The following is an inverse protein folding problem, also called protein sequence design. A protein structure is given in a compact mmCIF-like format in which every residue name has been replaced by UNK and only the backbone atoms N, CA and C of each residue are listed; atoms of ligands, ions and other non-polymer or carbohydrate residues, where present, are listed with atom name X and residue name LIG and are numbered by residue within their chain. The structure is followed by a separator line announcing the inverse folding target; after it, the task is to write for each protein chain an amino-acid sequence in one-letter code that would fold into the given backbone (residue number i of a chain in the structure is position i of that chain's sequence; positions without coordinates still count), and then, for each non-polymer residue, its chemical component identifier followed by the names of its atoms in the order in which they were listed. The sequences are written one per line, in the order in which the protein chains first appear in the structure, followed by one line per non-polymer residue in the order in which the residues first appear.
data_IF_788940843658
#
_entry.id   IF_788940843658
#
_cell.length_a   1.000
_cell.length_b   1.000
_cell.length_c   1.000
_cell.angle_alpha   90.00
_cell.angle_beta   90.00
_cell.angle_gamma   90.00
#
_symmetry.space_group_name_H-M   'P 1'
#
loop_
_entity.id
_entity.type
_entity.pdbx_description
1 polymer ?
#
# COMPACT_ATOMS: atom_id res chain seq x y z
N UNK A 1 1.77 -33.95 121.39
CA UNK A 1 1.10 -34.49 122.39
C UNK A 1 -0.06 -34.30 122.41
N UNK A 2 -0.98 -34.94 122.44
CA UNK A 2 -2.14 -34.94 123.38
C UNK A 2 -2.42 -34.19 124.23
N UNK A 3 -3.36 -33.21 123.86
CA UNK A 3 -4.73 -32.88 124.89
C UNK A 3 -5.82 -32.71 125.10
N UNK A 4 -7.15 -33.42 125.34
CA UNK A 4 -7.74 -33.36 126.18
C UNK A 4 -9.09 -32.20 125.73
N UNK A 5 -10.46 -32.56 125.49
CA UNK A 5 -11.64 -31.94 125.44
C UNK A 5 -11.79 -31.59 126.43
N UNK A 6 -12.60 -30.50 126.86
CA UNK A 6 -13.18 -29.78 127.88
C UNK A 6 -14.65 -29.73 127.53
N UNK A 7 -15.41 -29.50 128.07
CA UNK A 7 -16.82 -30.11 128.46
C UNK A 7 -17.65 -28.73 127.69
N UNK A 8 -18.72 -29.19 127.06
CA UNK A 8 -20.42 -28.58 127.16
C UNK A 8 -20.51 -27.10 127.48
N UNK A 9 -20.55 -25.98 127.02
CA UNK A 9 -21.05 -24.62 127.42
C UNK A 9 -22.24 -24.34 126.32
N UNK A 10 -23.37 -24.28 126.48
CA UNK A 10 -24.68 -23.66 125.62
C UNK A 10 -24.36 -21.80 125.78
N UNK A 11 -23.82 -21.84 124.62
CA UNK A 11 -23.93 -20.27 124.79
C UNK A 11 -25.13 -19.83 122.82
N UNK A 12 -25.66 -19.37 123.96
CA UNK A 12 -27.07 -18.84 122.87
C UNK A 12 -26.77 -17.86 121.35
N UNK A 13 -27.11 -18.72 120.43
CA UNK A 13 -26.17 -18.00 119.05
C UNK A 13 -27.34 -17.21 118.70
N UNK A 14 -26.31 -15.85 119.23
CA UNK A 14 -27.11 -13.94 118.92
C UNK A 14 -26.93 -14.17 117.21
N UNK A 15 -28.26 -13.97 116.98
CA UNK A 15 -28.25 -14.16 115.57
C UNK A 15 -28.39 -11.98 114.70
N UNK A 16 -27.30 -11.91 116.05
CA UNK A 16 -27.05 -10.22 115.28
C UNK A 16 -25.66 -9.93 114.99
N UNK A 17 -25.05 -11.24 115.14
CA UNK A 17 -23.30 -10.93 114.91
C UNK A 17 -23.12 -11.76 113.49
N UNK A 18 -24.35 -12.24 113.13
CA UNK A 18 -24.14 -12.53 111.26
C UNK A 18 -24.60 -12.06 110.91
N UNK A 19 -25.88 -11.05 111.15
CA UNK A 19 -26.77 -9.88 110.40
C UNK A 19 -25.43 -8.71 110.31
N UNK A 20 -24.11 -8.74 111.27
CA UNK A 20 -23.43 -7.38 111.02
C UNK A 20 -22.38 -8.13 109.68
N UNK A 21 -21.96 -8.87 110.37
CA UNK A 21 -21.20 -9.86 108.94
C UNK A 21 -21.44 -9.36 107.56
N UNK A 22 -22.48 -10.03 107.84
CA UNK A 22 -23.64 -9.93 106.20
C UNK A 22 -23.83 -8.45 105.78
N UNK A 23 -24.02 -7.64 106.49
CA UNK A 23 -24.08 -6.31 106.30
C UNK A 23 -22.96 -5.45 106.08
N UNK A 24 -22.05 -6.13 106.50
CA UNK A 24 -20.53 -5.35 105.71
C UNK A 24 -19.85 -6.09 104.59
N UNK A 25 -19.93 -7.41 104.33
CA UNK A 25 -20.24 -7.76 103.15
C UNK A 25 -20.91 -7.29 102.09
N UNK A 26 -22.15 -6.98 101.70
CA UNK A 26 -23.29 -6.06 101.64
C UNK A 26 -21.98 -5.06 101.23
N UNK A 27 -22.30 -4.31 101.99
CA UNK A 27 -21.54 -2.81 102.29
C UNK A 27 -20.42 -2.93 100.84
N UNK A 28 -19.38 -4.22 101.15
CA UNK A 28 -18.37 -4.07 100.36
C UNK A 28 -18.31 -4.33 98.98
N UNK A 29 -19.49 -5.47 98.72
CA UNK A 29 -19.89 -5.84 97.49
C UNK A 29 -20.71 -4.46 96.76
N UNK A 30 -21.46 -3.54 97.85
CA UNK A 30 -22.25 -2.23 96.76
C UNK A 30 -20.72 -1.62 96.36
N UNK A 31 -20.11 -1.05 97.22
CA UNK A 31 -18.74 -0.18 96.98
C UNK A 31 -18.07 -1.02 95.84
N UNK A 32 -17.98 -2.30 95.45
CA UNK A 32 -17.17 -2.38 94.60
C UNK A 32 -18.40 -2.73 93.37
N UNK A 33 -19.32 -2.96 93.38
CA UNK A 33 -20.70 -2.66 92.01
C UNK A 33 -20.48 -0.93 92.23
N UNK A 34 -20.59 -0.32 92.99
CA UNK A 34 -20.35 1.50 92.27
C UNK A 34 -18.96 1.64 91.71
N UNK A 35 -17.52 1.01 92.10
CA UNK A 35 -16.61 1.45 91.75
C UNK A 35 -16.59 0.17 89.75
N UNK A 36 -17.21 -0.82 90.10
CA UNK A 36 -17.43 -1.48 88.48
C UNK A 36 -18.04 -0.37 87.77
N UNK A 37 -19.42 0.08 88.02
CA UNK A 37 -20.56 0.76 87.33
C UNK A 37 -19.45 2.29 86.86
N UNK A 38 -18.92 2.84 87.79
CA UNK A 38 -18.14 4.03 87.04
C UNK A 38 -16.88 3.64 86.21
N UNK A 39 -16.47 2.50 86.68
CA UNK A 39 -15.03 2.09 85.44
C UNK A 39 -15.81 1.90 84.07
N UNK A 40 -17.16 0.59 83.79
CA UNK A 40 -18.03 0.68 82.81
C UNK A 40 -18.27 2.08 82.49
N UNK A 41 -18.80 3.38 83.22
CA UNK A 41 -19.51 4.38 83.10
C UNK A 41 -17.86 5.04 81.81
N UNK A 42 -17.04 5.16 82.82
CA UNK A 42 -15.70 5.54 81.92
C UNK A 42 -15.15 4.89 80.02
N UNK A 43 -15.23 3.77 80.63
CA UNK A 43 -14.84 2.68 79.66
C UNK A 43 -15.51 2.92 78.49
N UNK A 44 -16.80 3.11 78.57
CA UNK A 44 -17.45 3.75 77.23
C UNK A 44 -17.94 4.84 76.72
N UNK A 45 -17.55 5.87 77.73
CA UNK A 45 -17.22 7.10 77.43
C UNK A 45 -16.10 7.15 76.79
N UNK A 46 -14.88 6.66 76.88
CA UNK A 46 -13.80 6.62 76.16
C UNK A 46 -14.12 5.72 74.85
N UNK A 47 -14.63 4.38 74.86
CA UNK A 47 -14.97 3.84 73.65
C UNK A 47 -15.59 4.82 72.67
N UNK A 48 -16.70 5.47 73.61
CA UNK A 48 -17.08 6.80 72.45
C UNK A 48 -16.58 7.85 71.93
N UNK A 49 -15.35 8.38 72.99
CA UNK A 49 -14.73 9.09 72.03
C UNK A 49 -13.90 8.39 71.12
N UNK A 50 -13.19 7.56 70.69
CA UNK A 50 -12.30 6.38 70.44
C UNK A 50 -12.83 6.30 69.24
N UNK A 51 -14.49 5.98 68.96
CA UNK A 51 -15.14 5.79 67.78
C UNK A 51 -15.26 7.24 67.18
N UNK A 52 -15.48 8.07 67.94
CA UNK A 52 -16.17 9.16 67.03
C UNK A 52 -14.67 9.80 66.42
N UNK A 53 -13.37 9.76 67.56
CA UNK A 53 -12.05 9.81 66.53
C UNK A 53 -11.84 8.81 65.37
N UNK A 54 -11.84 8.13 65.64
CA UNK A 54 -11.57 6.80 64.32
C UNK A 54 -13.11 7.39 63.21
N UNK A 55 -13.99 7.97 63.00
CA UNK A 55 -14.97 8.40 62.34
C UNK A 55 -13.98 9.77 61.39
N UNK A 56 -13.84 10.32 62.53
CA UNK A 56 -13.15 11.61 62.07
C UNK A 56 -12.34 11.39 60.99
N UNK A 57 -10.68 10.47 61.62
CA UNK A 57 -9.55 10.24 60.65
C UNK A 57 -10.34 9.42 59.55
N UNK A 58 -11.35 8.60 59.70
CA UNK A 58 -11.77 8.10 58.41
C UNK A 58 -12.35 9.23 57.52
N UNK A 59 -13.15 9.75 57.71
CA UNK A 59 -13.46 10.95 57.19
C UNK A 59 -12.37 11.47 56.31
N UNK A 60 -11.36 11.92 57.19
CA UNK A 60 -9.77 12.67 56.64
C UNK A 60 -9.56 11.91 55.64
N UNK A 61 -9.38 10.94 55.45
CA UNK A 61 -8.81 9.98 54.88
C UNK A 61 -9.51 9.58 53.87
N UNK A 62 -10.71 9.39 54.04
CA UNK A 62 -11.78 9.17 52.37
C UNK A 62 -11.55 10.49 52.08
N UNK A 63 -11.57 11.98 52.24
CA UNK A 63 -11.61 12.72 51.27
C UNK A 63 -9.94 13.26 50.77
N UNK A 64 -9.15 12.71 51.03
CA UNK A 64 -7.73 13.30 51.02
C UNK A 64 -7.92 12.07 49.83
N UNK A 65 -8.27 10.89 49.64
CA UNK A 65 -8.61 9.92 48.57
C UNK A 65 -9.51 10.35 47.77
N UNK A 66 -10.35 10.83 48.10
CA UNK A 66 -11.18 11.46 46.94
C UNK A 66 -10.85 12.69 45.99
N UNK A 67 -9.41 13.87 46.33
CA UNK A 67 -9.58 14.47 45.89
C UNK A 67 -7.91 14.27 45.04
N UNK A 68 -7.63 12.88 45.69
CA UNK A 68 -6.15 11.89 44.53
C UNK A 68 -6.91 11.45 43.95
N UNK A 69 -7.99 10.79 43.59
CA UNK A 69 -8.93 10.17 42.53
C UNK A 69 -9.32 10.88 41.15
N UNK A 70 -9.79 12.71 41.89
CA UNK A 70 -10.35 13.40 41.20
C UNK A 70 -8.78 14.38 40.47
N UNK A 71 -8.04 14.13 40.92
CA UNK A 71 -6.51 14.56 39.87
C UNK A 71 -6.30 13.60 39.72
N UNK A 72 -5.99 11.96 39.44
CA UNK A 72 -5.93 11.34 39.09
C UNK A 72 -6.57 11.04 37.58
N UNK A 73 -8.03 11.62 37.67
CA UNK A 73 -9.11 11.71 36.30
C UNK A 73 -8.63 12.34 35.71
N UNK A 74 -8.53 13.81 36.22
CA UNK A 74 -8.17 15.31 35.68
C UNK A 74 -6.71 15.04 34.81
N UNK A 75 -5.79 14.47 35.05
CA UNK A 75 -4.16 14.14 34.56
C UNK A 75 -4.49 13.04 33.64
N UNK A 76 -5.41 11.67 33.41
CA UNK A 76 -5.73 10.96 32.87
C UNK A 76 -6.52 11.78 31.31
N UNK A 77 -7.65 12.32 31.82
CA UNK A 77 -7.96 12.91 30.85
C UNK A 77 -7.25 14.09 29.95
N UNK A 78 -6.09 14.60 30.55
CA UNK A 78 -5.57 15.61 29.76
C UNK A 78 -4.36 14.96 29.20
N UNK A 79 -3.96 13.58 29.17
CA UNK A 79 -3.09 12.74 28.77
C UNK A 79 -3.74 12.52 27.52
N UNK A 80 -4.87 12.05 27.63
CA UNK A 80 -5.72 11.38 26.33
C UNK A 80 -6.22 12.63 25.36
N UNK A 81 -6.28 13.99 25.59
CA UNK A 81 -6.43 15.16 24.91
C UNK A 81 -4.89 15.56 24.37
N UNK A 82 -3.87 15.62 24.95
CA UNK A 82 -2.68 15.15 24.41
C UNK A 82 -1.86 14.86 23.34
N UNK A 83 -2.49 13.02 23.94
CA UNK A 83 -1.98 12.51 22.75
C UNK A 83 -3.03 12.03 21.25
N UNK A 84 -4.20 12.86 21.98
CA UNK A 84 -5.01 12.65 20.46
C UNK A 84 -4.55 14.32 19.73
N UNK A 85 -4.08 15.04 20.37
CA UNK A 85 -3.57 16.26 19.97
C UNK A 85 -2.42 15.65 19.35
N UNK A 86 -1.32 14.99 19.48
CA UNK A 86 -0.14 14.80 18.91
C UNK A 86 -0.54 13.71 17.88
N UNK A 87 -1.15 12.67 17.73
CA UNK A 87 -1.96 12.02 16.34
C UNK A 87 -2.32 12.89 15.71
N UNK A 88 -3.20 13.55 16.00
CA UNK A 88 -3.84 14.93 15.01
C UNK A 88 -2.54 15.40 13.91
N UNK A 89 -1.95 16.10 14.91
CA UNK A 89 -0.74 17.01 14.08
C UNK A 89 0.08 15.69 13.47
N UNK A 90 0.40 14.99 13.80
CA UNK A 90 1.79 13.56 13.28
C UNK A 90 0.58 13.12 12.30
N UNK A 91 -0.49 12.72 12.04
CA UNK A 91 -1.16 12.41 11.27
C UNK A 91 -1.04 13.36 9.79
N UNK A 92 -1.86 14.57 10.54
CA UNK A 92 -1.82 16.10 9.35
C UNK A 92 -0.36 16.07 8.39
N UNK A 93 0.80 15.94 9.76
CA UNK A 93 2.09 15.96 8.96
C UNK A 93 2.53 15.10 7.56
N UNK A 94 1.92 13.56 8.10
CA UNK A 94 2.06 12.86 7.37
C UNK A 94 1.47 12.64 6.26
N UNK A 95 0.14 13.50 5.82
CA UNK A 95 -0.31 13.69 5.19
C UNK A 95 -0.01 14.90 4.11
N UNK A 96 0.57 16.20 4.46
CA UNK A 96 0.88 17.18 4.04
C UNK A 96 2.21 16.82 3.53
N UNK A 97 3.10 15.85 3.94
CA UNK A 97 4.25 15.52 3.32
C UNK A 97 4.22 14.52 2.23
N UNK A 98 2.83 13.55 2.36
CA UNK A 98 2.51 12.83 1.38
C UNK A 98 1.95 13.74 0.12
N UNK A 99 1.32 14.81 0.23
CA UNK A 99 0.95 15.70 -0.40
C UNK A 99 1.72 16.30 -1.61
N UNK A 100 3.03 16.72 -0.99
CA UNK A 100 4.10 17.55 -1.28
C UNK A 100 5.08 16.43 -2.65
N UNK A 101 5.20 15.14 -1.94
CA UNK A 101 6.13 13.74 -2.55
C UNK A 101 5.16 13.61 -4.22
N UNK A 102 3.69 13.45 -4.02
CA UNK A 102 3.28 13.46 -4.95
C UNK A 102 3.30 14.54 -5.87
N UNK A 103 3.06 15.44 -5.64
CA UNK A 103 3.34 16.87 -6.66
C UNK A 103 4.28 16.94 -7.15
N UNK A 104 5.31 16.47 -6.12
CA UNK A 104 7.10 16.86 -6.79
C UNK A 104 6.87 15.56 -7.79
N UNK A 105 6.51 14.22 -7.61
CA UNK A 105 6.81 13.06 -8.03
C UNK A 105 5.85 13.46 -9.62
N UNK A 106 4.74 13.72 -9.60
CA UNK A 106 3.99 14.10 -10.80
C UNK A 106 4.35 15.36 -11.67
N UNK A 107 5.37 16.36 -11.11
CA UNK A 107 5.91 17.13 -12.10
C UNK A 107 7.34 16.76 -12.25
N UNK A 108 8.08 15.62 -11.63
CA UNK A 108 8.98 15.14 -12.81
C UNK A 108 8.59 14.03 -13.44
N UNK A 109 7.52 13.42 -13.33
CA UNK A 109 7.12 12.21 -14.69
C UNK A 109 6.64 13.47 -15.27
N UNK A 110 6.49 14.76 -15.34
CA UNK A 110 5.36 15.32 -16.74
C UNK A 110 6.82 15.75 -17.24
N UNK A 111 8.03 16.07 -16.37
CA UNK A 111 9.32 16.78 -16.84
C UNK A 111 10.12 15.60 -17.88
N UNK A 112 10.07 14.26 -17.14
CA UNK A 112 10.62 13.13 -18.20
C UNK A 112 9.63 12.92 -19.02
N UNK A 113 8.45 13.29 -19.26
CA UNK A 113 7.50 13.06 -20.62
C UNK A 113 8.07 13.68 -21.36
N UNK A 114 8.38 15.43 -21.01
CA UNK A 114 8.67 16.56 -22.33
C UNK A 114 9.98 16.06 -22.53
N UNK A 115 11.02 15.48 -21.94
CA UNK A 115 12.45 15.20 -22.49
C UNK A 115 12.54 13.79 -23.41
N UNK A 116 11.63 12.88 -22.77
CA UNK A 116 11.70 11.74 -23.39
C UNK A 116 11.04 11.84 -24.93
N UNK A 117 10.29 12.82 -24.97
CA UNK A 117 9.46 13.69 -26.22
C UNK A 117 10.72 14.00 -27.08
N UNK A 118 11.23 15.10 -26.59
CA UNK A 118 12.59 16.12 -27.16
C UNK A 118 13.41 14.68 -27.75
N UNK A 119 13.54 13.78 -27.18
CA UNK A 119 14.55 13.18 -27.16
C UNK A 119 14.40 12.25 -28.46
N UNK A 120 13.50 11.52 -28.60
CA UNK A 120 12.27 11.23 -29.92
C UNK A 120 12.21 11.59 -31.12
N UNK A 121 12.31 12.99 -31.20
CA UNK A 121 12.31 13.99 -32.00
C UNK A 121 13.76 14.07 -32.64
N UNK A 122 14.73 14.68 -31.65
CA UNK A 122 16.07 14.40 -32.20
C UNK A 122 16.33 13.06 -32.77
N UNK A 123 16.05 12.01 -31.94
CA UNK A 123 16.88 10.83 -32.49
C UNK A 123 15.72 10.40 -34.34
N UNK A 124 14.90 11.09 -34.58
CA UNK A 124 14.07 10.82 -35.65
C UNK A 124 15.25 11.72 -36.62
N UNK A 125 15.50 12.53 -36.29
CA UNK A 125 16.10 13.75 -36.89
C UNK A 125 17.37 13.38 -37.35
N UNK A 126 18.24 12.93 -36.04
CA UNK A 126 19.49 12.02 -36.60
C UNK A 126 19.31 11.11 -37.32
N UNK A 127 18.12 10.14 -37.84
CA UNK A 127 18.67 9.24 -38.57
C UNK A 127 18.02 9.73 -40.22
N UNK A 128 17.11 10.88 -40.09
CA UNK A 128 17.03 11.56 -41.30
C UNK A 128 18.88 12.19 -41.92
N UNK A 129 19.27 12.83 -41.09
CA UNK A 129 20.70 13.46 -41.08
C UNK A 129 21.47 12.52 -41.76
N UNK A 130 21.74 11.22 -40.88
CA UNK A 130 22.28 9.70 -41.42
C UNK A 130 21.83 9.05 -42.69
N UNK A 131 20.59 8.99 -43.00
CA UNK A 131 20.57 8.74 -44.33
C UNK A 131 20.80 9.97 -45.50
N UNK A 132 20.60 11.07 -45.39
CA UNK A 132 20.57 12.36 -46.37
C UNK A 132 22.61 11.83 -46.03
N UNK A 133 23.32 11.77 -45.35
CA UNK A 133 24.40 12.08 -45.59
C UNK A 133 24.99 10.84 -46.49
N UNK A 134 24.49 8.93 -45.97
CA UNK A 134 24.93 8.27 -46.69
C UNK A 134 24.47 8.10 -48.04
N UNK A 135 23.14 8.81 -48.56
CA UNK A 135 23.15 9.24 -50.36
C UNK A 135 24.23 10.08 -50.81
N UNK A 136 24.41 11.27 -49.92
CA UNK A 136 25.15 12.13 -50.76
C UNK A 136 26.97 11.45 -50.50
N UNK A 137 27.20 10.82 -50.04
CA UNK A 137 28.44 9.83 -50.26
C UNK A 137 28.50 8.84 -51.04
N UNK A 138 27.10 8.34 -51.54
CA UNK A 138 27.30 7.42 -52.66
C UNK A 138 26.74 8.39 -54.13
N UNK A 139 26.23 10.01 -53.97
CA UNK A 139 26.18 10.38 -54.82
C UNK A 139 27.67 11.25 -55.32
N UNK A 140 28.35 11.62 -54.49
CA UNK A 140 29.51 12.13 -55.02
C UNK A 140 30.65 10.79 -55.31
N UNK A 141 30.48 9.95 -54.57
CA UNK A 141 31.39 8.54 -55.10
C UNK A 141 30.82 8.48 -57.20
N UNK A 142 29.22 8.51 -56.76
CA UNK A 142 29.14 8.34 -58.76
C UNK A 142 29.69 8.96 -59.87
N UNK A 143 29.15 10.89 -58.94
CA UNK A 143 29.89 11.53 -59.50
C UNK A 143 31.75 11.47 -60.22
N UNK A 144 32.30 11.30 -59.50
CA UNK A 144 33.85 10.66 -59.46
C UNK A 144 34.11 9.80 -60.05
N UNK A 145 33.58 9.06 -60.40
CA UNK A 145 33.33 7.35 -61.44
C UNK A 145 32.95 8.28 -62.74
N UNK A 146 31.93 9.20 -62.86
CA UNK A 146 31.66 9.29 -64.10
C UNK A 146 32.42 10.83 -64.63
N UNK A 147 33.36 11.40 -64.00
CA UNK A 147 34.28 12.51 -64.22
C UNK A 147 35.56 11.78 -64.54
N UNK A 148 35.69 10.22 -63.87
CA UNK A 148 37.04 9.73 -64.31
C UNK A 148 36.43 9.24 -65.64
N UNK A 149 35.59 8.55 -66.14
CA UNK A 149 34.70 7.70 -67.48
C UNK A 149 35.22 8.78 -68.51
N UNK A 150 34.06 10.15 -68.26
CA UNK A 150 34.47 11.23 -68.95
C UNK A 150 35.94 11.65 -69.58
N UNK A 151 36.45 11.69 -68.84
CA UNK A 151 37.98 12.32 -68.87
C UNK A 151 39.21 10.65 -69.64
N UNK A 152 38.41 10.08 -69.35
CA UNK A 152 38.84 8.78 -70.05
C UNK A 152 38.31 8.63 -71.73
N UNK A 153 37.29 8.74 -71.84
CA UNK A 153 36.25 8.93 -73.35
C UNK A 153 37.15 10.01 -73.83
N UNK A 154 37.16 11.65 -73.10
CA UNK A 154 37.63 12.67 -74.01
C UNK A 154 39.29 12.24 -74.38
N UNK A 155 39.89 11.49 -73.54
CA UNK A 155 41.45 11.07 -73.97
C UNK A 155 41.26 10.35 -75.12
N UNK A 156 40.45 9.46 -75.43
CA UNK A 156 40.03 8.05 -76.41
C UNK A 156 39.81 9.16 -77.40
N UNK A 157 38.87 9.99 -77.87
CA UNK A 157 38.38 10.56 -78.71
C UNK A 157 39.36 11.47 -79.09
N UNK A 158 40.24 11.96 -77.97
CA UNK A 158 41.57 12.88 -78.80
C UNK A 158 42.52 12.06 -79.46
N UNK A 159 43.28 11.19 -78.99
CA UNK A 159 43.93 9.93 -79.38
C UNK A 159 43.24 9.27 -81.12
N UNK A 160 41.81 9.39 -81.12
CA UNK A 160 41.35 9.09 -82.13
C UNK A 160 41.50 10.06 -83.37
N UNK A 161 40.97 11.36 -82.77
CA UNK A 161 41.42 12.47 -83.62
C UNK A 161 42.56 12.34 -84.36
N UNK A 162 43.62 12.63 -83.27
CA UNK A 162 45.14 12.58 -83.52
C UNK A 162 45.41 11.70 -84.63
N UNK A 163 45.13 10.22 -84.77
CA UNK A 163 44.65 9.49 -85.65
C UNK A 163 45.04 9.53 -86.81
N UNK A 164 43.42 9.47 -86.76
CA UNK A 164 42.59 9.99 -87.83
C UNK A 164 43.04 11.55 -88.78
N UNK A 165 43.67 12.66 -87.85
CA UNK A 165 44.13 13.56 -88.72
C UNK A 165 45.76 13.37 -89.61
N UNK A 166 46.63 12.45 -88.97
CA UNK A 166 47.89 11.80 -89.05
C UNK A 166 47.61 10.73 -90.45
N UNK A 167 46.43 9.91 -90.49
CA UNK A 167 45.70 9.42 -91.43
C UNK A 167 45.31 9.87 -93.04
N UNK A 168 44.87 10.94 -92.59
CA UNK A 168 44.36 12.45 -93.71
C UNK A 168 45.50 12.98 -94.03
N UNK A 169 46.40 13.44 -93.35
CA UNK A 169 47.18 14.01 -93.27
C UNK A 169 48.40 13.18 -94.54
N UNK A 170 48.94 11.76 -94.13
CA UNK A 170 49.31 11.13 -94.76
C UNK A 170 48.58 10.48 -96.30
N UNK A 171 47.53 10.55 -96.42
CA UNK A 171 46.45 10.45 -97.63
C UNK A 171 46.46 11.62 -98.71
N UNK A 172 46.38 13.13 -98.15
CA UNK A 172 47.09 13.92 -98.71
C UNK A 172 48.06 14.41 -99.45
N UNK A 173 48.91 13.60 -98.62
CA UNK A 173 50.07 13.63 -99.11
C UNK A 173 50.85 13.12 -100.28
N UNK A 174 50.08 11.70 -100.35
CA UNK A 174 49.94 10.46 -101.00
C UNK A 174 49.76 11.21 -102.26
N UNK A 175 48.29 12.30 -102.01
CA UNK A 175 47.51 12.15 -103.25
C UNK A 175 47.65 13.37 -103.90
N UNK A 176 48.73 14.70 -103.20
CA UNK A 176 49.41 15.58 -103.54
C UNK A 176 50.57 14.86 -104.63
N UNK A 177 50.99 13.96 -104.21
CA UNK A 177 52.01 13.18 -104.89
C UNK A 177 51.69 12.49 -106.06
N UNK A 178 50.51 12.14 -106.13
CA UNK A 178 49.42 11.28 -107.45
C UNK A 178 49.34 12.77 -108.24
N UNK A 179 48.55 13.72 -107.60
CA UNK A 179 48.35 14.94 -108.45
C UNK A 179 49.38 15.48 -109.15
N UNK A 180 50.71 15.91 -108.79
CA UNK A 180 51.59 16.76 -108.75
C UNK A 180 52.04 15.68 -110.15
N UNK A 181 52.11 14.02 -109.86
CA UNK A 181 52.68 13.35 -111.11
C UNK A 181 51.77 13.51 -112.11
N UNK A 182 50.08 13.85 -111.76
CA UNK A 182 49.84 13.77 -113.00
C UNK A 182 49.48 15.09 -113.65
N UNK A 183 49.23 15.80 -112.59
CA UNK A 183 49.94 17.18 -113.31
C UNK A 183 51.17 17.29 -114.29
N UNK A 184 52.27 16.49 -113.62
CA UNK A 184 53.38 16.85 -114.68
C UNK A 184 52.89 15.89 -116.17
N UNK A 185 52.44 14.80 -116.06
CA UNK A 185 51.77 13.88 -117.04
C UNK A 185 51.10 14.78 -117.89
N UNK A 186 50.05 15.40 -117.61
CA UNK A 186 49.13 16.62 -118.10
C UNK A 186 49.93 17.34 -118.97
N UNK A 187 50.79 18.42 -118.00
CA UNK A 187 51.79 19.47 -118.38
C UNK A 187 52.39 18.77 -119.89
N UNK A 188 53.10 18.05 -120.10
CA UNK A 188 53.82 17.12 -121.18
C UNK A 188 52.72 16.50 -122.01
N UNK A 189 51.77 16.36 -121.81
CA UNK A 189 50.34 15.95 -122.59
C UNK A 189 49.80 17.10 -123.20
N UNK A 190 49.46 18.13 -122.23
CA UNK A 190 49.10 19.19 -122.60
C UNK A 190 50.08 20.33 -123.68
N UNK A 191 51.16 20.13 -123.75
CA UNK A 191 51.87 20.61 -124.34
C UNK A 191 52.02 20.16 -125.72
N UNK A 192 51.57 18.31 -125.84
CA UNK A 192 51.65 17.79 -126.92
C UNK A 192 50.34 18.04 -127.73
N UNK A 193 49.10 18.25 -127.10
CA UNK A 193 47.51 18.53 -127.21
C UNK A 193 47.34 19.76 -127.36
N UNK A 194 47.72 20.84 -126.51
CA UNK A 194 47.67 22.13 -127.00
C UNK A 194 47.60 22.81 -128.39
N UNK A 195 48.46 21.77 -129.65
CA UNK A 195 48.45 21.50 -131.03
C UNK A 195 46.97 20.95 -131.42
N UNK A 196 45.80 21.11 -132.03
CA UNK A 196 44.89 21.37 -132.78
C UNK A 196 43.15 21.01 -132.07
N UNK A 197 43.02 22.43 -131.62
CA UNK A 197 41.52 22.55 -132.38
C UNK A 197 40.39 22.24 -132.12
N UNK A 198 39.44 22.44 -131.33
CA UNK A 198 37.33 22.71 -131.18
C UNK A 198 36.87 21.75 -131.72
N UNK A 199 36.18 21.53 -131.57
CA UNK A 199 34.56 21.51 -131.49
C UNK A 199 33.82 21.36 -133.27
N UNK A 200 33.02 20.35 -133.23
CA UNK A 200 31.97 20.37 -134.04
C UNK A 200 30.97 19.64 -133.25
N UNK A 201 30.93 19.34 -132.19
CA UNK A 201 29.80 18.20 -131.20
C UNK A 201 28.91 18.99 -130.45
N UNK A 202 29.71 20.37 -130.43
CA UNK A 202 29.23 21.08 -129.42
C UNK A 202 27.86 21.59 -129.34
N UNK A 203 26.96 21.77 -130.72
CA UNK A 203 25.39 22.81 -130.55
C UNK A 203 24.53 21.64 -130.36
N UNK A 204 24.59 20.40 -130.94
CA UNK A 204 23.39 19.34 -130.68
C UNK A 204 23.62 19.06 -129.17
N UNK A 205 24.67 18.49 -128.61
CA UNK A 205 25.18 18.59 -127.31
C UNK A 205 24.76 19.55 -126.54
N UNK A 206 24.21 20.79 -126.84
CA UNK A 206 24.01 21.67 -126.43
C UNK A 206 22.70 22.00 -125.59
N UNK A 207 21.73 21.37 -126.83
CA UNK A 207 20.03 21.64 -126.81
C UNK A 207 19.68 20.13 -125.84
N UNK A 208 20.48 18.99 -125.99
CA UNK A 208 20.13 17.81 -125.11
C UNK A 208 20.86 18.23 -123.84
N UNK A 209 21.82 18.66 -123.77
CA UNK A 209 22.32 19.31 -122.05
C UNK A 209 21.34 20.23 -121.91
N UNK A 210 20.74 21.37 -121.99
CA UNK A 210 19.77 22.21 -122.05
C UNK A 210 18.22 21.71 -121.23
N UNK A 211 18.10 20.37 -121.68
CA UNK A 211 17.21 19.23 -121.39
C UNK A 211 17.58 18.52 -120.27
N UNK A 212 18.62 17.73 -120.17
CA UNK A 212 19.33 17.09 -119.43
C UNK A 212 19.61 17.66 -117.71
N UNK A 213 20.10 19.04 -117.74
CA UNK A 213 20.12 20.21 -117.08
C UNK A 213 18.81 20.17 -116.54
N UNK A 214 17.50 21.28 -117.20
CA UNK A 214 16.30 21.34 -116.43
C UNK A 214 15.80 19.71 -116.13
N UNK A 215 16.14 18.51 -116.22
CA UNK A 215 15.35 17.26 -115.93
C UNK A 215 16.16 16.78 -114.48
N UNK A 216 17.79 17.31 -114.88
CA UNK A 216 18.33 17.05 -113.32
C UNK A 216 18.05 17.77 -112.40
N UNK A 217 17.96 19.39 -112.84
CA UNK A 217 17.32 20.20 -111.74
C UNK A 217 16.18 19.45 -111.18
N UNK A 218 15.44 19.23 -111.35
CA UNK A 218 14.04 18.98 -111.25
C UNK A 218 14.43 17.36 -110.08
N UNK A 219 14.84 16.67 -110.29
CA UNK A 219 15.64 15.45 -110.19
C UNK A 219 16.75 15.73 -108.62
N UNK A 220 17.56 16.77 -109.00
CA UNK A 220 17.67 17.48 -108.03
C UNK A 220 16.70 18.15 -106.73
N UNK A 221 16.37 18.65 -106.85
CA UNK A 221 14.99 19.54 -106.03
C UNK A 221 14.56 18.24 -105.26
N UNK A 222 13.50 17.68 -106.00
CA UNK A 222 13.14 16.21 -105.11
C UNK A 222 13.71 15.72 -104.61
N UNK A 223 15.28 15.04 -104.89
CA UNK A 223 16.04 14.19 -103.70
C UNK A 223 16.17 15.31 -102.75
N UNK A 224 16.55 16.58 -102.80
CA UNK A 224 16.83 17.49 -101.47
C UNK A 224 15.60 17.38 -100.75
N UNK A 225 14.29 17.73 -101.72
CA UNK A 225 13.12 17.83 -100.85
C UNK A 225 13.00 16.21 -99.80
N UNK A 226 13.37 15.08 -100.49
CA UNK A 226 13.23 13.79 -99.66
C UNK A 226 14.31 13.45 -99.01
N UNK A 227 15.03 13.95 -98.78
CA UNK A 227 16.33 14.32 -97.95
C UNK A 227 15.85 15.41 -96.79
N UNK A 228 15.81 16.12 -96.82
CA UNK A 228 15.08 17.03 -95.81
C UNK A 228 14.19 16.50 -94.89
N UNK A 229 12.70 15.38 -95.47
CA UNK A 229 11.80 14.91 -94.80
C UNK A 229 12.46 13.52 -93.68
N UNK A 230 13.45 12.85 -94.83
CA UNK A 230 13.99 11.80 -94.11
C UNK A 230 14.99 12.71 -93.02
N UNK A 231 15.36 13.43 -92.81
CA UNK A 231 16.00 14.51 -92.00
C UNK A 231 15.05 14.60 -90.93
N UNK A 232 14.10 15.24 -91.08
CA UNK A 232 13.15 15.50 -90.18
C UNK A 232 12.34 14.48 -89.26
N UNK A 233 12.02 13.15 -90.16
CA UNK A 233 11.52 11.97 -89.47
C UNK A 233 12.55 11.45 -88.50
N UNK A 234 14.06 11.34 -89.00
CA UNK A 234 14.89 11.00 -88.46
C UNK A 234 15.39 11.16 -87.17
N UNK A 235 14.72 12.90 -87.10
CA UNK A 235 15.04 13.50 -85.76
C UNK A 235 13.61 13.45 -84.88
N UNK A 236 12.69 13.67 -85.29
CA UNK A 236 11.48 12.59 -84.82
C UNK A 236 11.65 11.09 -83.79
N UNK A 237 12.40 10.49 -84.71
CA UNK A 237 12.20 9.09 -84.17
C UNK A 237 13.66 9.45 -83.25
N UNK A 238 14.65 9.86 -83.62
CA UNK A 238 15.49 9.81 -82.16
C UNK A 238 14.79 10.92 -81.11
N UNK A 239 13.89 11.73 -81.02
CA UNK A 239 13.41 12.08 -80.05
C UNK A 239 12.22 11.06 -79.07
N UNK A 240 11.27 10.29 -80.23
CA UNK A 240 10.69 9.27 -79.55
C UNK A 240 11.20 8.54 -79.17
N UNK A 241 12.09 7.98 -79.30
CA UNK A 241 12.72 6.72 -78.68
C UNK A 241 13.67 7.19 -77.57
N UNK A 242 14.10 8.17 -77.20
CA UNK A 242 14.10 9.19 -75.86
C UNK A 242 13.31 9.56 -74.84
N UNK A 243 12.42 9.57 -75.72
CA UNK A 243 11.22 10.10 -74.70
C UNK A 243 10.63 8.13 -73.94
N UNK A 244 10.64 7.39 -75.29
CA UNK A 244 10.21 5.67 -74.70
C UNK A 244 11.31 5.30 -73.66
N UNK A 245 12.58 5.88 -73.72
CA UNK A 245 13.57 5.10 -72.65
C UNK A 245 13.07 5.66 -71.13
N UNK A 246 13.25 7.22 -71.46
CA UNK A 246 12.91 7.68 -70.46
C UNK A 246 11.90 7.67 -69.53
N UNK A 247 10.50 7.07 -70.46
CA UNK A 247 9.51 6.70 -69.65
C UNK A 247 9.12 5.01 -69.44
N UNK A 248 10.24 4.01 -69.90
CA UNK A 248 10.75 2.93 -69.20
C UNK A 248 11.14 2.80 -68.16
N UNK A 249 12.29 4.13 -68.23
CA UNK A 249 13.12 4.58 -66.42
C UNK A 249 12.12 4.72 -66.03
N UNK A 250 10.89 5.55 -65.81
CA UNK A 250 10.28 6.05 -64.83
C UNK A 250 9.46 4.75 -64.83
N UNK A 251 8.90 4.11 -65.35
CA UNK A 251 8.07 2.76 -64.84
C UNK A 251 8.81 2.04 -63.60
N UNK A 252 10.16 1.63 -64.63
CA UNK A 252 11.13 0.70 -63.72
C UNK A 252 11.06 1.22 -62.15
N UNK A 253 11.25 2.34 -61.99
CA UNK A 253 11.43 3.33 -60.79
C UNK A 253 10.45 2.97 -59.98
N UNK A 254 9.04 3.49 -60.76
CA UNK A 254 7.80 3.09 -59.65
C UNK A 254 7.48 1.67 -59.22
N UNK A 255 8.20 0.67 -59.99
CA UNK A 255 7.69 -0.60 -59.99
C UNK A 255 8.89 -1.02 -58.32
N UNK A 256 9.85 -0.33 -58.54
CA UNK A 256 11.05 -0.71 -57.95
C UNK A 256 10.53 -0.16 -56.29
N UNK A 257 9.71 0.93 -56.54
CA UNK A 257 9.41 1.66 -55.22
C UNK A 257 8.50 0.95 -54.53
N UNK A 258 7.21 0.53 -55.44
CA UNK A 258 6.32 -0.07 -55.17
C UNK A 258 6.59 -1.34 -54.61
N UNK A 259 7.32 -2.38 -54.76
CA UNK A 259 8.03 -3.33 -54.13
C UNK A 259 8.86 -3.07 -53.10
N UNK A 260 9.31 -2.28 -52.73
CA UNK A 260 9.89 -1.62 -51.17
C UNK A 260 8.70 -1.32 -50.26
N UNK A 261 7.66 -0.42 -50.73
CA UNK A 261 6.79 0.25 -49.83
C UNK A 261 6.00 -1.24 -49.44
N UNK A 262 5.99 -1.87 -50.55
CA UNK A 262 4.86 -3.42 -50.15
C UNK A 262 5.39 -4.23 -48.87
N UNK A 263 7.03 -4.54 -49.17
CA UNK A 263 7.72 -5.18 -47.84
C UNK A 263 8.14 -4.30 -46.56
N UNK A 264 7.56 -3.29 -46.33
CA UNK A 264 7.60 -2.35 -45.57
C UNK A 264 6.12 -2.06 -45.06
N UNK A 265 4.84 -2.56 -45.58
CA UNK A 265 3.58 -2.51 -45.22
C UNK A 265 3.41 -4.17 -44.69
N UNK A 266 4.22 -5.15 -45.02
CA UNK A 266 4.09 -6.42 -44.60
C UNK A 266 4.67 -6.34 -43.44
N UNK A 267 6.17 -5.95 -43.30
CA UNK A 267 6.92 -5.86 -41.89
C UNK A 267 5.78 -4.91 -40.74
N UNK A 268 5.45 -3.93 -40.98
CA UNK A 268 4.83 -2.95 -39.71
C UNK A 268 3.38 -3.76 -39.47
N UNK A 269 2.84 -4.77 -40.71
CA UNK A 269 1.65 -5.16 -40.59
C UNK A 269 1.50 -6.44 -39.51
N UNK A 270 2.99 -6.86 -39.63
CA UNK A 270 3.34 -7.93 -38.90
C UNK A 270 3.41 -7.88 -37.43
N UNK A 271 4.14 -6.70 -37.01
CA UNK A 271 4.96 -5.57 -36.19
C UNK A 271 3.40 -5.71 -34.97
N UNK A 272 2.25 -5.02 -35.89
CA UNK A 272 0.88 -4.33 -35.70
C UNK A 272 0.51 -6.21 -34.74
N UNK A 273 0.45 -6.75 -35.77
CA UNK A 273 -0.39 -7.81 -35.16
C UNK A 273 0.35 -8.61 -33.65
N UNK A 274 1.90 -8.81 -34.01
CA UNK A 274 2.68 -9.06 -32.55
C UNK A 274 2.38 -8.02 -31.54
N UNK A 275 2.13 -7.06 -31.67
CA UNK A 275 1.90 -6.35 -30.58
C UNK A 275 0.49 -5.86 -29.82
N UNK A 276 -0.76 -6.22 -31.12
CA UNK A 276 -2.25 -6.74 -30.90
C UNK A 276 -1.52 -7.85 -30.05
N UNK A 277 -1.14 -8.95 -30.41
CA UNK A 277 -1.51 -10.42 -29.66
C UNK A 277 -0.95 -10.31 -28.01
N UNK A 278 0.31 -9.51 -28.31
CA UNK A 278 1.30 -9.27 -26.50
C UNK A 278 0.17 -8.31 -25.81
N UNK A 279 -0.52 -7.29 -26.54
CA UNK A 279 -1.42 -6.89 -25.43
C UNK A 279 -2.87 -7.70 -24.99
N UNK A 280 -3.48 -8.16 -26.45
CA UNK A 280 -4.48 -9.55 -26.11
C UNK A 280 -4.23 -10.10 -24.56
N UNK A 281 -2.84 -11.30 -24.52
CA UNK A 281 -1.97 -11.94 -24.08
C UNK A 281 -1.89 -10.61 -22.34
N UNK A 282 -1.25 -9.64 -22.54
CA UNK A 282 -1.42 -8.69 -21.29
C UNK A 282 -2.75 -8.67 -20.82
N UNK A 283 -3.71 -8.09 -21.73
CA UNK A 283 -5.18 -7.82 -20.86
C UNK A 283 -6.11 -8.74 -20.33
N UNK A 284 -5.88 -10.16 -21.09
CA UNK A 284 -6.11 -11.63 -20.53
C UNK A 284 -5.73 -12.19 -19.37
N UNK A 285 -3.90 -11.63 -19.15
CA UNK A 285 -3.97 -11.81 -17.81
C UNK A 285 -3.61 -11.23 -16.18
N UNK A 286 -3.89 -9.94 -17.08
CA UNK A 286 -4.85 -9.32 -15.88
C UNK A 286 -6.19 -9.32 -15.26
N UNK A 287 -6.74 -9.84 -16.06
CA UNK A 287 -8.21 -10.26 -15.95
C UNK A 287 -8.22 -11.23 -14.97
N UNK A 288 -7.25 -12.60 -15.59
CA UNK A 288 -7.22 -13.92 -14.28
C UNK A 288 -6.67 -13.34 -13.17
N UNK A 289 -5.74 -12.47 -13.18
CA UNK A 289 -5.08 -11.77 -11.79
C UNK A 289 -5.66 -11.58 -11.22
N UNK A 290 -6.61 -10.35 -11.74
CA UNK A 290 -7.83 -9.36 -10.79
C UNK A 290 -8.97 -10.65 -10.76
N UNK A 291 -9.39 -11.46 -10.91
CA UNK A 291 -10.13 -12.82 -10.30
C UNK A 291 -10.21 -13.39 -9.51
N UNK A 292 -8.48 -14.19 -9.50
CA UNK A 292 -7.70 -14.67 -8.30
C UNK A 292 -7.87 -13.82 -7.20
N UNK A 293 -7.37 -12.39 -7.03
CA UNK A 293 -7.01 -11.75 -6.32
C UNK A 293 -8.44 -11.07 -5.11
N UNK A 294 -9.82 -11.42 -6.41
CA UNK A 294 -11.29 -10.79 -6.02
C UNK A 294 -11.90 -12.43 -5.30
N UNK A 295 -11.41 -13.73 -5.63
CA UNK A 295 -11.53 -14.76 -5.25
C UNK A 295 -10.71 -15.09 -3.74
N UNK A 296 -9.44 -14.63 -3.62
CA UNK A 296 -8.68 -14.71 -2.30
C UNK A 296 -8.98 -13.95 -1.77
N UNK A 297 -9.82 -12.82 -1.76
CA UNK A 297 -10.33 -11.92 -1.39
C UNK A 297 -11.57 -12.24 -0.43
N UNK A 298 -12.17 -12.80 -0.85
CA UNK A 298 -13.62 -13.30 -0.66
C UNK A 298 -13.41 -14.45 0.37
N UNK A 299 -12.25 -15.12 0.00
CA UNK A 299 -12.22 -16.21 0.76
C UNK A 299 -12.13 -16.26 2.35
N UNK A 300 -10.48 -15.48 2.27
CA UNK A 300 -10.55 -14.63 3.31
C UNK A 300 -11.55 -13.87 3.91
N UNK A 301 -12.52 -12.97 3.42
CA UNK A 301 -13.28 -12.08 4.11
C UNK A 301 -14.50 -13.21 4.80
N UNK A 302 -14.76 -14.31 3.92
CA UNK A 302 -15.91 -15.44 4.77
C UNK A 302 -15.16 -16.07 5.81
N UNK A 303 -13.87 -16.60 5.87
CA UNK A 303 -13.36 -17.37 7.00
C UNK A 303 -13.32 -16.36 8.07
N UNK A 304 -12.87 -15.25 8.11
CA UNK A 304 -13.19 -13.63 9.15
C UNK A 304 -14.24 -13.50 9.73
N UNK A 305 -15.51 -13.46 8.65
CA UNK A 305 -16.94 -13.27 9.26
C UNK A 305 -16.95 -14.45 9.92
N UNK A 306 -16.76 -15.43 9.39
CA UNK A 306 -17.29 -17.04 10.33
C UNK A 306 -16.32 -17.05 11.45
N UNK A 307 -14.84 -16.55 11.77
CA UNK A 307 -14.41 -16.61 12.77
C UNK A 307 -14.95 -15.65 14.05
N UNK A 308 -15.61 -13.91 13.44
CA UNK A 308 -16.31 -13.37 13.67
C UNK A 308 -17.58 -13.47 15.21
N UNK A 309 -18.33 -14.75 13.81
CA UNK A 309 -19.29 -14.97 14.06
C UNK A 309 -19.19 -15.79 15.04
N UNK A 310 -18.37 -17.01 15.17
CA UNK A 310 -18.03 -17.88 16.03
C UNK A 310 -17.66 -17.00 17.34
N UNK A 311 -16.46 -16.11 17.65
CA UNK A 311 -16.10 -15.57 18.53
C UNK A 311 -17.22 -14.84 19.44
N UNK A 312 -18.05 -13.80 18.95
CA UNK A 312 -18.94 -13.88 19.30
C UNK A 312 -20.25 -14.56 19.77
N UNK A 313 -20.89 -15.68 19.65
CA UNK A 313 -21.43 -16.98 20.24
C UNK A 313 -20.88 -17.73 21.16
N UNK A 314 -19.34 -17.37 21.50
CA UNK A 314 -18.75 -18.09 22.34
C UNK A 314 -18.61 -16.96 23.70
N UNK A 315 -18.32 -15.38 23.34
CA UNK A 315 -18.50 -14.10 24.33
C UNK A 315 -19.85 -13.99 24.89
N UNK A 316 -21.36 -14.65 24.54
CA UNK A 316 -22.37 -14.66 24.74
C UNK A 316 -22.55 -16.16 25.79
N UNK A 317 -22.14 -16.97 25.43
CA UNK A 317 -22.24 -17.92 26.31
C UNK A 317 -21.24 -17.94 27.26
N UNK A 318 -19.87 -17.33 27.13
CA UNK A 318 -19.01 -17.17 28.36
C UNK A 318 -19.89 -15.75 29.57
N UNK A 319 -20.69 -15.35 28.72
CA UNK A 319 -21.61 -14.08 29.74
C UNK A 319 -22.53 -14.50 30.03
N UNK A 320 -23.18 -15.68 29.67
CA UNK A 320 -24.49 -16.27 30.32
C UNK A 320 -23.67 -17.46 31.64
N UNK A 321 -22.63 -17.99 31.56
CA UNK A 321 -21.75 -18.61 32.43
C UNK A 321 -21.25 -18.09 33.06
N UNK A 322 -20.89 -16.49 33.16
CA UNK A 322 -20.48 -15.49 34.46
C UNK A 322 -21.20 -15.06 34.79
N UNK A 323 -22.73 -14.80 34.25
CA UNK A 323 -24.15 -14.11 34.80
C UNK A 323 -24.41 -15.22 36.03
N UNK A 324 -24.41 -16.77 35.63
CA UNK A 324 -24.61 -17.77 36.99
C UNK A 324 -23.96 -17.84 37.86
N UNK A 325 -22.50 -17.45 37.20
CA UNK A 325 -21.34 -18.34 38.14
C UNK A 325 -21.78 -17.17 39.08
N UNK A 326 -21.70 -15.82 39.01
CA UNK A 326 -22.20 -14.75 39.94
C UNK A 326 -23.58 -14.79 40.61
N UNK A 327 -24.35 -15.52 40.10
CA UNK A 327 -25.90 -15.54 41.11
C UNK A 327 -25.59 -17.06 41.65
N UNK A 328 -24.46 -17.65 41.84
CA UNK A 328 -24.49 -18.67 42.66
C UNK A 328 -23.19 -18.25 43.85
N UNK A 329 -22.53 -17.38 43.71
CA UNK A 329 -21.45 -17.14 44.34
C UNK A 329 -22.44 -15.92 45.42
N UNK A 330 -23.63 -15.21 44.82
CA UNK A 330 -24.10 -14.61 45.65
C UNK A 330 -25.17 -15.47 46.49
N UNK A 331 -25.66 -16.47 46.08
CA UNK A 331 -26.45 -17.43 46.87
C UNK A 331 -25.31 -18.00 48.04
N UNK A 332 -24.04 -18.31 47.72
CA UNK A 332 -23.27 -18.66 48.70
C UNK A 332 -23.17 -17.86 49.61
N UNK A 333 -22.50 -16.54 49.64
CA UNK A 333 -22.83 -15.38 50.67
C UNK A 333 -24.10 -15.04 51.39
N UNK A 334 -25.25 -15.49 50.58
CA UNK A 334 -26.50 -15.36 51.18
C UNK A 334 -26.61 -16.59 52.32
N UNK A 335 -26.37 -17.23 51.67
CA UNK A 335 -26.66 -18.73 52.38
C UNK A 335 -25.32 -18.45 54.03
N UNK A 336 -24.06 -18.27 53.58
CA UNK A 336 -23.22 -17.99 54.76
C UNK A 336 -23.77 -17.08 55.98
N UNK A 337 -23.75 -15.89 55.38
CA UNK A 337 -24.55 -14.70 55.98
C UNK A 337 -25.53 -15.25 56.63
N UNK A 338 -26.54 -15.32 56.49
CA UNK A 338 -27.59 -16.64 57.09
C UNK A 338 -27.08 -17.41 57.83
N UNK A 339 -26.04 -18.64 57.71
CA UNK A 339 -25.31 -19.20 58.73
C UNK A 339 -24.45 -18.46 59.80
N UNK A 340 -24.08 -17.54 59.58
CA UNK A 340 -23.38 -16.66 60.63
C UNK A 340 -24.63 -15.66 61.32
N UNK A 341 -25.28 -15.71 61.11
CA UNK A 341 -26.51 -15.30 62.04
C UNK A 341 -27.09 -15.94 62.59
N UNK A 342 -27.12 -17.18 62.11
CA UNK A 342 -27.91 -18.12 63.08
C UNK A 342 -26.47 -19.03 63.87
N UNK A 343 -25.15 -18.76 63.96
CA UNK A 343 -24.43 -18.57 64.94
C UNK A 343 -24.98 -18.03 66.14
N UNK A 344 -24.75 -16.09 65.54
CA UNK A 344 -25.12 -15.27 66.35
C UNK A 344 -26.18 -15.70 67.31
N UNK A 345 -26.73 -15.76 66.91
CA UNK A 345 -28.83 -15.93 67.74
C UNK A 345 -28.32 -16.84 68.71
N UNK A 346 -27.73 -18.21 68.31
CA UNK A 346 -27.56 -19.85 68.86
C UNK A 346 -26.77 -19.00 69.94
N UNK A 347 -25.64 -18.58 69.87
CA UNK A 347 -25.00 -17.85 70.93
C UNK A 347 -25.57 -16.91 71.79
N UNK A 348 -26.55 -16.13 71.23
CA UNK A 348 -27.15 -15.16 72.10
C UNK A 348 -27.97 -15.97 72.89
N UNK A 349 -28.91 -16.97 72.53
CA UNK A 349 -29.88 -17.59 73.53
C UNK A 349 -29.25 -18.43 74.40
N UNK A 350 -27.87 -19.41 74.13
CA UNK A 350 -27.18 -19.69 75.28
C UNK A 350 -26.60 -18.28 76.51
N UNK A 351 -26.12 -17.11 75.76
CA UNK A 351 -26.04 -16.25 77.14
C UNK A 351 -26.81 -16.58 77.42
N UNK A 352 -27.87 -15.92 76.91
CA UNK A 352 -29.29 -15.05 77.73
C UNK A 352 -29.66 -16.72 78.99
N UNK A 353 -29.14 -17.81 78.27
CA UNK A 353 -29.56 -18.58 79.40
C UNK A 353 -28.45 -19.26 80.51
N UNK A 354 -27.20 -18.81 80.26
CA UNK A 354 -25.85 -18.80 81.00
C UNK A 354 -26.50 -17.67 81.98
N UNK A 355 -26.77 -16.40 81.65
CA UNK A 355 -27.58 -15.41 82.57
C UNK A 355 -28.83 -15.80 83.29
N UNK A 356 -29.69 -16.41 82.72
CA UNK A 356 -31.01 -17.31 83.91
C UNK A 356 -30.41 -18.15 84.56
N UNK A 357 -29.83 -18.88 84.12
CA UNK A 357 -29.20 -20.00 85.15
C UNK A 357 -28.31 -19.30 86.38
N UNK A 358 -27.18 -18.31 85.94
CA UNK A 358 -26.44 -17.56 87.21
C UNK A 358 -27.40 -16.62 87.89
N UNK A 359 -28.73 -16.42 87.65
CA UNK A 359 -30.10 -15.46 87.87
C UNK A 359 -30.65 -16.43 88.68
N UNK A 360 -30.93 -17.82 88.07
CA UNK A 360 -31.75 -19.01 89.12
C UNK A 360 -30.87 -19.60 90.36
N UNK A 361 -29.55 -19.43 90.31
CA UNK A 361 -28.88 -19.91 91.36
C UNK A 361 -27.99 -18.91 92.30
N UNK A 362 -28.17 -17.34 91.71
CA UNK A 362 -28.49 -16.57 92.30
C UNK A 362 -29.94 -16.27 93.49
N UNK A 363 -31.14 -16.60 93.08
CA UNK A 363 -31.76 -17.16 94.17
C UNK A 363 -31.79 -18.16 95.47
N UNK A 364 -30.57 -18.46 95.69
CA UNK A 364 -30.53 -18.93 96.87
C UNK A 364 -29.87 -17.80 97.91
N UNK A 365 -29.62 -17.00 97.64
CA UNK A 365 -29.15 -16.02 98.64
C UNK A 365 -30.03 -14.61 98.01
N UNK A 366 -30.94 -13.81 99.27
CA UNK A 366 -31.63 -12.60 99.34
C UNK A 366 -30.51 -11.80 100.11
N UNK A 367 -29.87 -10.85 99.13
CA UNK A 367 -30.28 -9.17 98.73
C UNK A 367 -29.12 -8.51 99.96
N UNK A 368 -29.41 -7.32 99.67
CA UNK A 368 -30.26 -6.00 98.81
C UNK A 368 -29.60 -5.37 97.74
N UNK A 369 -30.77 -4.50 97.18
CA UNK A 369 -30.77 -3.42 96.00
C UNK A 369 -29.36 -2.15 96.00
N UNK A 370 -29.16 -1.24 95.29
CA UNK A 370 -29.08 0.00 95.39
C UNK A 370 -28.65 0.44 93.64
N UNK A 371 -29.65 1.06 93.25
CA UNK A 371 -29.58 2.56 92.00
C UNK A 371 -28.69 2.41 91.56
N UNK A 372 -28.84 2.51 90.02
CA UNK A 372 -28.37 3.11 88.45
C UNK A 372 -28.31 2.39 87.27
N UNK A 373 -28.55 3.88 86.70
CA UNK A 373 -29.01 4.17 85.20
C UNK A 373 -28.36 3.56 84.26
N UNK A 374 -28.91 3.03 83.11
CA UNK A 374 -28.41 2.91 81.92
C UNK A 374 -27.05 2.48 81.24
N UNK A 375 -26.69 1.46 81.31
CA UNK A 375 -25.78 1.19 79.92
C UNK A 375 -26.44 -0.35 79.97
N UNK A 376 -26.75 -0.21 78.14
CA UNK A 376 -27.02 -1.06 77.00
C UNK A 376 -25.52 -1.95 77.31
N UNK A 377 -25.34 -3.25 77.86
CA UNK A 377 -24.82 -4.13 78.34
C UNK A 377 -24.58 -4.42 76.46
N UNK A 378 -23.69 -4.03 75.70
CA UNK A 378 -23.38 -4.71 74.58
C UNK A 378 -22.18 -6.16 75.01
N UNK A 379 -23.21 -7.20 75.29
CA UNK A 379 -23.09 -8.38 75.91
C UNK A 379 -22.65 -9.21 74.87
N UNK A 380 -21.03 -8.68 74.27
CA UNK A 380 -20.41 -9.83 73.97
C UNK A 380 -19.63 -11.20 74.47
N UNK A 381 -20.30 -11.84 74.99
CA UNK A 381 -19.70 -12.94 75.54
C UNK A 381 -19.34 -13.51 74.75
N UNK A 382 -17.94 -14.14 74.91
CA UNK A 382 -16.99 -14.26 73.78
C UNK A 382 -16.80 -15.81 73.52
N UNK A 383 -16.81 -16.67 72.58
CA UNK A 383 -17.01 -18.30 73.01
C UNK A 383 -16.11 -18.90 74.01
N UNK A 384 -15.05 -18.18 74.03
CA UNK A 384 -13.93 -18.58 76.07
C UNK A 384 -14.66 -18.56 76.96
N UNK A 385 -15.84 -17.72 76.97
CA UNK A 385 -16.53 -17.48 78.43
C UNK A 385 -17.81 -18.64 78.83
N UNK A 386 -17.60 -19.96 77.61
CA UNK A 386 -18.82 -20.54 77.61
C UNK A 386 -17.85 -21.90 78.13
N UNK A 387 -18.56 -22.93 78.86
CA UNK A 387 -18.34 -23.93 79.50
C UNK A 387 -17.80 -25.16 78.25
N UNK A 388 -17.19 -26.00 78.06
CA UNK A 388 -17.31 -27.15 77.41
C UNK A 388 -18.77 -27.47 76.75
N UNK A 389 -19.63 -28.01 77.52
CA UNK A 389 -20.55 -28.54 77.79
C UNK A 389 -21.41 -27.20 76.79
N UNK A 390 -21.88 -26.28 77.47
CA UNK A 390 -22.43 -25.47 76.82
C UNK A 390 -22.15 -24.93 75.22
N UNK A 391 -20.37 -24.94 75.02
CA UNK A 391 -19.69 -24.97 73.11
C UNK A 391 -20.22 -26.35 72.70
N UNK A 392 -20.36 -27.34 73.34
CA UNK A 392 -20.87 -28.48 72.31
C UNK A 392 -22.34 -28.34 72.03
N UNK A 393 -22.85 -27.61 73.15
CA UNK A 393 -24.27 -27.63 72.64
C UNK A 393 -24.66 -26.62 72.11
N UNK A 394 -24.08 -25.25 71.71
CA UNK A 394 -23.83 -24.73 70.56
C UNK A 394 -23.86 -25.65 68.97
N UNK A 395 -22.84 -26.07 68.81
CA UNK A 395 -22.61 -26.80 67.63
C UNK A 395 -23.71 -27.98 68.00
N UNK A 396 -23.98 -28.53 68.70
CA UNK A 396 -25.29 -29.84 68.14
C UNK A 396 -26.66 -29.19 68.09
N UNK A 397 -27.03 -27.43 68.55
CA UNK A 397 -28.26 -27.13 68.43
C UNK A 397 -27.94 -26.47 66.50
N UNK A 398 -26.45 -26.13 66.07
CA UNK A 398 -26.14 -25.54 64.99
C UNK A 398 -26.51 -26.69 63.92
N UNK A 399 -25.46 -28.14 63.94
CA UNK A 399 -25.67 -29.10 62.98
C UNK A 399 -27.41 -29.72 63.06
N UNK A 400 -27.86 -29.63 64.38
CA UNK A 400 -29.34 -30.66 64.13
C UNK A 400 -29.85 -29.79 63.35
N UNK A 401 -29.74 -27.87 63.04
CA UNK A 401 -30.91 -27.39 61.93
C UNK A 401 -30.45 -27.59 61.03
N UNK A 402 -29.07 -27.28 60.88
CA UNK A 402 -28.67 -27.42 59.73
C UNK A 402 -28.81 -28.94 58.88
N UNK A 403 -28.57 -29.96 59.72
CA UNK A 403 -28.89 -30.73 58.63
C UNK A 403 -30.65 -31.27 58.84
N UNK A 404 -31.49 -30.31 58.92
CA UNK A 404 -32.97 -30.24 58.35
C UNK A 404 -33.28 -29.49 57.65
N UNK A 405 -32.19 -29.22 56.62
CA UNK A 405 -32.03 -28.64 55.52
C UNK A 405 -33.28 -27.40 55.44
N UNK A 406 -33.78 -26.94 56.22
CA UNK A 406 -34.46 -25.66 56.55
C UNK A 406 -33.80 -24.05 56.28
N UNK A 407 -34.24 -23.21 55.22
CA UNK A 407 -33.30 -22.27 54.78
C UNK A 407 -33.30 -21.02 56.01
N UNK A 408 -32.40 -20.58 56.40
CA UNK A 408 -32.12 -19.68 57.41
C UNK A 408 -33.24 -18.77 57.39
N UNK A 409 -33.93 -18.16 56.42
CA UNK A 409 -34.66 -17.30 56.39
C UNK A 409 -36.23 -17.89 57.44
N UNK A 410 -35.99 -19.01 57.35
CA UNK A 410 -37.34 -19.47 58.23
C UNK A 410 -36.72 -19.92 59.93
N UNK A 411 -36.01 -19.38 60.36
CA UNK A 411 -35.52 -19.95 61.41
C UNK A 411 -35.83 -18.53 62.73
N UNK A 412 -37.18 -18.39 62.80
CA UNK A 412 -37.86 -17.84 64.11
C UNK A 412 -38.00 -18.86 65.30
#
# INVERSE_FOLDING_TARGET
MDEKLPPSLLVEANPDHYLNRDREIISKLNERIEKMKAENYKLQKELKESKEDHARMSDYMNDGLDKKAQEIARLELEKAELEERYNRERDQNLEDHREKLNSIKEEKDREIMTLNRSIKEIEIEYKKIQYFKENKDAMEKELDDLKKEKEELSRKLTDQQTLSEQAYKKREEKLMQQYAEEIRKIEIDAESKARNKLSLEEQDLHKDNIRLISDMKLQRKEVEDIKNDKKKILEENRKLRQELEISQAQVKDCATKQSEMQKTIKMVKEKIRNTENEMSQMSSDFEKEKEMFINKFNAQFQDKEAELKNLKEQVKIRSKELKSMKALAQMILDQRSDVEQFFLESLEQIKEEVQKRIIAEGKTKKLPLINQKGKVYSDKVELSDLDWEDRERVLRLLFSKMNMGVPPTNWR
#
